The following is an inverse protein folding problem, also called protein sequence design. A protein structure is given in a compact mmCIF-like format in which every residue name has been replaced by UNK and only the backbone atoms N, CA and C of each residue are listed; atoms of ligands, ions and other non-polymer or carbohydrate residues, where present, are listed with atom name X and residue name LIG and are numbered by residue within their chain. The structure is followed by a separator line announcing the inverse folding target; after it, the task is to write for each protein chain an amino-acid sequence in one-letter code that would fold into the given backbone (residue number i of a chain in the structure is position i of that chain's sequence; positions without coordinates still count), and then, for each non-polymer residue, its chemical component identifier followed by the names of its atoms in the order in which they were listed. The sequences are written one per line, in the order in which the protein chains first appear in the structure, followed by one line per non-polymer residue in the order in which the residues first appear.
data_IF_279788593857
#
_entry.id   IF_279788593857
#
_cell.length_a   1.000
_cell.length_b   1.000
_cell.length_c   1.000
_cell.angle_alpha   90.00
_cell.angle_beta   90.00
_cell.angle_gamma   90.00
#
_symmetry.space_group_name_H-M   'P 1'
#
loop_
_entity.id
_entity.type
_entity.pdbx_description
1 polymer ?
#
# COMPACT_ATOMS: atom_id res chain seq x y z
N UNK A 1 -12.14 19.03 -7.47
CA UNK A 1 -10.49 18.66 -7.45
C UNK A 1 -10.80 18.01 -6.64
N UNK A 2 -10.78 18.21 -5.54
CA UNK A 2 -10.06 16.84 -4.10
C UNK A 2 -10.25 15.44 -4.74
N UNK A 3 -11.47 15.16 -5.44
CA UNK A 3 -11.89 13.82 -5.90
C UNK A 3 -10.45 13.24 -7.17
N UNK A 4 -10.32 14.23 -7.98
CA UNK A 4 -8.83 14.07 -8.87
C UNK A 4 -7.74 13.68 -8.02
N UNK A 5 -7.59 14.98 -7.20
CA UNK A 5 -6.32 14.22 -6.44
C UNK A 5 -6.28 13.12 -5.84
N UNK A 6 -7.59 12.69 -5.34
CA UNK A 6 -7.41 11.34 -4.63
C UNK A 6 -7.28 10.55 -5.27
N UNK A 7 -7.66 10.43 -6.38
CA UNK A 7 -7.49 9.35 -7.64
C UNK A 7 -6.11 9.13 -8.04
N UNK A 8 -6.11 10.15 -7.62
CA UNK A 8 -4.02 10.35 -8.35
C UNK A 8 -3.66 9.83 -7.55
N UNK A 9 -3.41 10.22 -5.92
CA UNK A 9 -2.53 9.80 -5.09
C UNK A 9 -2.93 8.35 -4.95
N UNK A 10 -3.86 7.60 -4.80
CA UNK A 10 -4.33 6.43 -5.11
C UNK A 10 -3.56 5.80 -6.28
N UNK A 11 -3.68 5.87 -6.85
CA UNK A 11 -2.90 5.49 -8.41
C UNK A 11 -1.64 5.45 -8.17
N UNK A 12 -0.77 6.68 -7.82
CA UNK A 12 0.70 6.70 -6.99
C UNK A 12 0.93 5.91 -6.05
N UNK A 13 0.10 5.53 -5.06
CA UNK A 13 0.08 4.63 -4.54
C UNK A 13 0.48 3.22 -4.78
N UNK A 14 -0.63 2.65 -5.80
CA UNK A 14 -0.56 1.54 -6.39
C UNK A 14 0.67 1.19 -7.35
N UNK A 15 1.20 2.20 -7.94
CA UNK A 15 2.72 2.55 -9.02
C UNK A 15 3.65 1.68 -7.75
N UNK A 16 4.14 3.08 -7.05
CA UNK A 16 5.27 3.12 -6.36
C UNK A 16 5.02 1.91 -5.76
N UNK A 17 4.09 1.13 -4.66
CA UNK A 17 4.21 -0.26 -4.13
C UNK A 17 4.44 -1.12 -4.93
N UNK A 18 3.94 -0.95 -5.98
CA UNK A 18 3.41 -2.25 -6.88
C UNK A 18 5.29 -2.29 -7.65
N UNK A 19 5.65 -1.16 -8.06
CA UNK A 19 6.99 -0.97 -8.36
C UNK A 19 8.27 -1.51 -7.25
N UNK A 20 7.97 -1.27 -5.95
CA UNK A 20 8.60 -1.90 -4.71
C UNK A 20 8.67 -3.35 -4.74
N UNK A 21 7.42 -4.11 -4.74
CA UNK A 21 7.40 -5.43 -4.29
C UNK A 21 7.90 -5.95 -5.84
N UNK A 22 7.37 -5.46 -6.99
CA UNK A 22 8.27 -6.87 -8.39
C UNK A 22 9.34 -6.02 -8.11
N UNK A 23 10.24 -4.97 -8.33
CA UNK A 23 11.66 -4.82 -8.51
C UNK A 23 12.26 -6.12 -7.13
N UNK A 24 11.57 -5.85 -5.71
CA UNK A 24 12.34 -6.50 -4.98
C UNK A 24 12.15 -8.14 -5.41
N UNK A 25 11.25 -8.50 -5.89
CA UNK A 25 10.87 -9.60 -6.38
C UNK A 25 11.86 -10.28 -7.44
N UNK A 26 11.88 -9.24 -8.30
CA UNK A 26 13.00 -9.81 -9.32
C UNK A 26 15.14 -9.54 -8.71
N UNK A 27 14.61 -8.74 -7.79
CA UNK A 27 16.07 -8.82 -7.56
C UNK A 27 16.52 -9.73 -6.45
N UNK A 28 15.36 -10.39 -6.47
CA UNK A 28 15.57 -11.49 -4.91
C UNK A 28 16.17 -11.29 -3.94
N UNK A 29 16.43 -9.93 -3.84
CA UNK A 29 17.11 -9.21 -2.57
C UNK A 29 16.60 -7.91 -2.28
N UNK A 30 16.07 -7.48 -1.30
CA UNK A 30 15.40 -6.12 -0.45
C UNK A 30 16.82 -5.35 -0.92
N UNK A 31 16.89 -4.20 -1.41
CA UNK A 31 17.69 -2.86 -1.30
C UNK A 31 17.36 -1.96 -0.92
N UNK A 32 17.70 -0.68 -0.50
CA UNK A 32 17.43 0.38 0.27
C UNK A 32 16.57 1.19 -0.53
N UNK A 33 16.79 0.98 -1.79
CA UNK A 33 15.74 1.99 -2.72
C UNK A 33 14.16 1.49 -2.82
N UNK A 34 14.39 -0.07 -2.76
CA UNK A 34 13.13 -0.32 -2.40
C UNK A 34 11.98 0.17 -1.33
N UNK A 35 12.74 0.07 -0.04
CA UNK A 35 12.31 0.69 1.01
C UNK A 35 11.88 1.85 0.59
N UNK A 36 12.77 3.10 -0.07
CA UNK A 36 12.43 4.11 -0.44
C UNK A 36 10.48 4.04 -0.95
N UNK A 37 10.74 2.96 -2.20
CA UNK A 37 9.46 3.15 -2.54
C UNK A 37 7.93 2.48 -1.64
N UNK A 38 8.91 1.88 -0.80
CA UNK A 38 7.56 1.00 -0.21
C UNK A 38 7.14 2.62 0.72
N UNK A 39 8.24 3.13 1.04
CA UNK A 39 7.40 3.99 2.02
C UNK A 39 7.01 5.43 1.41
N UNK A 40 7.55 5.56 -0.15
CA UNK A 40 6.80 6.73 -0.83
C UNK A 40 5.34 6.31 -1.50
N UNK A 41 4.94 4.91 -2.10
CA UNK A 41 3.67 4.68 -1.97
C UNK A 41 3.08 4.42 -0.93
N UNK A 42 3.14 4.23 0.57
CA UNK A 42 2.42 4.08 2.07
C UNK A 42 2.01 5.74 2.25
N UNK A 43 2.78 7.11 1.58
CA UNK A 43 2.56 8.31 2.00
C UNK A 43 1.24 7.84 1.01
N UNK A 44 1.58 7.90 -0.28
CA UNK A 44 0.39 8.10 -1.29
C UNK A 44 -0.95 7.62 -0.62
N UNK A 45 -0.73 6.64 -0.14
CA UNK A 45 -2.05 5.63 0.31
C UNK A 45 -2.53 6.48 1.48
N UNK A 46 -1.91 7.00 2.30
CA UNK A 46 -2.87 7.57 3.54
C UNK A 46 -2.99 8.93 3.06
N UNK A 47 -2.44 9.26 2.19
CA UNK A 47 -2.81 11.02 1.37
C UNK A 47 -3.87 10.98 0.57
N UNK A 48 -4.13 9.60 -0.16
CA UNK A 48 -4.94 9.23 -0.82
C UNK A 48 -6.66 9.30 -0.34
N UNK A 49 -6.52 8.09 0.66
CA UNK A 49 -7.02 7.43 1.69
C UNK A 49 -8.23 8.83 2.42
N UNK A 50 -6.29 10.20 3.12
CA UNK A 50 -7.68 11.20 3.73
C UNK A 50 -8.11 12.01 2.79
N UNK A 51 -7.51 12.24 1.47
CA UNK A 51 -8.67 12.91 0.50
C UNK A 51 -10.13 12.19 0.84
N UNK A 52 -9.76 11.11 0.18
CA UNK A 52 -11.15 10.20 -0.14
C UNK A 52 -12.10 10.33 1.53
N UNK A 53 -11.67 10.03 2.53
CA UNK A 53 -12.37 10.92 3.80
C UNK A 53 -12.72 12.03 4.16
N UNK A 54 -12.18 13.35 3.31
CA UNK A 54 -12.76 14.35 3.31
C UNK A 54 -13.94 14.44 2.48
N UNK A 55 -14.03 13.72 0.91
CA UNK A 55 -15.05 13.62 0.09
C UNK A 55 -15.64 12.81 1.10
N UNK A 56 -15.88 11.75 1.66
CA UNK A 56 -17.24 10.57 1.82
C UNK A 56 -18.35 11.68 2.99
N UNK A 57 -19.68 11.86 2.23
CA UNK A 57 -20.85 12.55 3.27
C UNK A 57 -21.39 11.24 4.39
N UNK A 58 -20.78 10.42 4.04
CA UNK A 58 -21.46 9.29 5.29
C UNK A 58 -20.05 9.32 6.64
N UNK A 59 -20.12 9.15 7.80
CA UNK A 59 -19.19 8.94 9.00
C UNK A 59 -18.70 7.84 8.54
N UNK A 60 -17.30 7.96 9.02
CA UNK A 60 -16.24 7.10 9.18
C UNK A 60 -16.76 5.65 9.65
N UNK A 61 -17.24 4.53 8.97
CA UNK A 61 -17.77 3.12 9.40
C UNK A 61 -16.35 2.09 8.96
N UNK A 62 -16.19 1.35 10.25
CA UNK A 62 -15.32 0.39 10.38
C UNK A 62 -16.21 -0.83 9.90
N UNK A 63 -17.45 -0.71 10.20
CA UNK A 63 -18.34 -1.70 9.78
C UNK A 63 -18.91 -2.33 8.14
N UNK A 64 -18.33 -0.73 7.41
CA UNK A 64 -18.37 -1.17 5.80
C UNK A 64 -17.10 -2.25 5.77
N UNK A 65 -17.58 -2.73 4.71
CA UNK A 65 -16.57 -4.25 4.55
C UNK A 65 -15.08 -3.68 3.36
N UNK A 66 -15.43 -2.03 2.49
CA UNK A 66 -14.45 -1.78 1.91
C UNK A 66 -13.57 -0.87 3.13
N UNK A 67 -14.32 -0.06 3.84
CA UNK A 67 -13.18 0.31 4.79
C UNK A 67 -12.16 -0.40 5.75
N UNK A 68 -13.06 -1.36 6.12
CA UNK A 68 -12.13 -2.46 7.03
C UNK A 68 -11.34 -2.94 6.16
N UNK A 69 -11.32 -3.29 5.11
CA UNK A 69 -10.27 -4.11 4.23
C UNK A 69 -9.53 -2.76 3.97
N UNK A 70 -9.52 -1.62 3.64
CA UNK A 70 -8.72 -0.77 3.30
C UNK A 70 -7.59 -0.33 4.08
N UNK A 71 -8.80 0.03 5.61
CA UNK A 71 -7.39 0.07 7.10
C UNK A 71 -7.03 -0.87 6.96
N UNK A 72 -7.17 -2.33 7.06
CA UNK A 72 -6.31 -3.66 7.22
C UNK A 72 -5.25 -3.07 6.31
N UNK A 73 -5.54 -3.22 5.22
CA UNK A 73 -4.70 -2.99 3.98
C UNK A 73 -3.29 -1.89 4.10
N UNK A 74 -3.94 -0.91 4.81
CA UNK A 74 -2.94 0.19 4.85
C UNK A 74 -2.26 -0.21 6.33
N UNK A 75 -2.42 -1.00 7.48
CA UNK A 75 -1.85 -0.87 8.32
C UNK A 75 -0.65 -2.13 8.06
N UNK A 76 -1.36 -2.98 7.09
CA UNK A 76 -0.23 -4.32 6.86
C UNK A 76 0.70 -3.73 6.20
N UNK A 77 0.90 -2.75 4.50
CA UNK A 77 1.55 -1.94 4.24
C UNK A 77 2.48 -1.06 4.99
N UNK A 78 2.19 -0.16 6.65
CA UNK A 78 2.87 0.37 6.93
C UNK A 78 3.84 -0.69 7.76
N UNK A 79 3.32 -2.04 8.12
CA UNK A 79 4.03 -2.88 8.61
C UNK A 79 4.95 -3.62 8.13
N UNK A 80 4.55 -3.94 6.79
CA UNK A 80 5.71 -4.13 5.48
C UNK A 80 6.79 -3.14 5.38
N UNK A 81 6.51 -1.76 5.21
CA UNK A 81 7.65 -0.56 5.43
C UNK A 81 8.26 -0.60 6.45
N UNK A 82 8.01 -0.47 7.69
CA UNK A 82 9.12 -1.06 8.65
C UNK A 82 9.58 -2.17 8.71
N UNK A 83 9.10 -3.22 8.92
CA UNK A 83 10.21 -4.29 8.20
C UNK A 83 11.25 -4.27 7.18
N UNK A 84 11.15 -3.63 6.21
CA UNK A 84 11.62 -4.06 5.02
C UNK A 84 12.64 -2.52 5.76
N UNK A 85 12.31 -2.04 6.31
CA UNK A 85 13.59 -1.03 6.95
C UNK A 85 14.74 -1.89 7.97
N UNK A 86 13.62 -2.45 8.52
CA UNK A 86 14.24 -3.28 9.38
C UNK A 86 15.11 -4.59 9.14
N UNK A 87 14.85 -5.37 7.98
CA UNK A 87 15.53 -6.16 7.04
C UNK A 87 16.95 -5.11 6.89
N UNK A 88 16.98 -4.31 5.69
CA UNK A 88 17.80 -3.57 5.37
C UNK A 88 19.07 -3.37 6.26
N UNK A 89 18.37 -2.41 7.52
CA UNK A 89 19.39 -2.25 9.04
C UNK A 89 19.89 -3.16 9.21
N UNK A 90 19.55 -4.09 9.38
CA UNK A 90 19.98 -5.32 10.10
C UNK A 90 20.80 -6.23 9.19
N UNK A 91 21.08 -6.27 8.04
CA UNK A 91 22.24 -6.63 7.08
C UNK A 91 22.22 -8.64 6.85
N UNK A 92 20.98 -9.30 7.78
CA UNK A 92 20.21 -10.65 8.12
C UNK A 92 20.20 -11.17 6.26
N UNK A 93 21.00 -11.89 5.67
CA UNK A 93 20.81 -12.09 4.09
C UNK A 93 19.56 -12.87 4.56
N UNK A 94 19.80 -13.97 5.25
CA UNK A 94 18.29 -14.87 5.51
C UNK A 94 17.22 -14.90 5.77
N UNK A 95 16.60 -13.33 6.49
CA UNK A 95 15.58 -13.15 6.08
C UNK A 95 15.35 -11.84 4.70
N UNK A 96 16.36 -11.40 4.11
CA UNK A 96 16.16 -11.44 2.83
C UNK A 96 15.32 -11.77 1.62
N UNK A 97 16.02 -13.27 1.55
CA UNK A 97 15.43 -14.55 1.45
C UNK A 97 13.86 -14.53 1.77
N UNK A 98 13.53 -14.49 2.82
CA UNK A 98 12.45 -14.94 2.57
C UNK A 98 11.11 -13.61 2.66
N UNK A 99 11.72 -12.39 2.54
CA UNK A 99 11.14 -11.28 2.18
C UNK A 99 10.30 -10.85 1.30
N UNK A 100 10.71 -11.60 0.43
CA UNK A 100 9.80 -11.34 -1.36
C UNK A 100 8.56 -12.32 -1.33
N UNK A 101 8.20 -13.81 -0.60
CA UNK A 101 6.89 -14.25 -0.41
C UNK A 101 5.75 -13.20 0.60
N UNK A 102 6.78 -12.62 1.91
CA UNK A 102 5.64 -11.82 2.53
C UNK A 102 5.14 -10.54 1.37
N UNK A 103 6.11 -9.70 1.05
CA UNK A 103 6.39 -8.91 -0.05
C UNK A 103 4.48 -9.40 -1.21
N UNK A 104 5.15 -9.68 -1.54
CA UNK A 104 3.80 -10.63 -2.51
C UNK A 104 2.35 -11.05 -1.77
N UNK A 105 2.45 -11.41 -0.68
CA UNK A 105 1.19 -11.59 0.11
C UNK A 105 0.67 -10.42 0.61
N UNK A 106 1.31 -9.33 0.90
CA UNK A 106 0.42 -7.65 1.49
C UNK A 106 0.45 -7.16 0.48
N UNK A 107 1.11 -7.54 -0.81
CA UNK A 107 0.87 -6.72 -1.64
C UNK A 107 -0.53 -7.10 -2.51
N UNK A 108 -0.67 -8.49 -2.90
CA UNK A 108 -2.38 -9.46 -2.73
C UNK A 108 -3.50 -8.74 -2.17
N UNK A 109 -2.91 -8.84 -0.63
CA UNK A 109 -4.21 -8.10 0.16
C UNK A 109 -4.70 -6.83 0.31
N UNK A 110 -3.42 -5.64 -0.21
CA UNK A 110 -3.98 -4.33 -0.59
C UNK A 110 -4.41 -4.30 -1.66
N UNK A 111 -4.58 -5.16 -3.19
CA UNK A 111 -5.32 -4.94 -3.96
C UNK A 111 -6.68 -5.11 -3.83
N UNK A 112 -7.04 -5.76 -2.72
CA UNK A 112 -8.39 -5.68 -2.26
C UNK A 112 -9.43 -4.54 -2.26
N UNK A 113 -9.15 -3.73 -1.67
CA UNK A 113 -9.58 -2.14 -1.20
C UNK A 113 -9.34 -1.30 -2.25
N UNK A 114 -8.15 -1.64 -2.97
CA UNK A 114 -7.91 -0.69 -4.71
C UNK A 114 -9.03 -0.66 -5.48
N UNK A 115 -9.08 -2.45 -5.77
CA UNK A 115 -10.40 -2.47 -6.36
C UNK A 115 -11.82 -2.30 -6.24
N UNK A 116 -11.94 -2.92 -4.76
CA UNK A 116 -13.53 -2.59 -4.16
C UNK A 116 -13.76 -0.98 -4.34
N UNK A 117 -12.14 -0.19 -3.73
CA UNK A 117 -12.58 1.47 -4.19
C UNK A 117 -13.03 1.97 -5.20
N UNK A 118 -12.61 1.38 -6.54
CA UNK A 118 -12.50 1.98 -7.89
C UNK A 118 -13.87 1.39 -8.50
N UNK A 119 -14.41 -0.38 -8.17
CA UNK A 119 -15.69 -0.27 -8.44
C UNK A 119 -16.56 0.68 -7.73
N UNK A 120 -16.52 0.62 -6.90
CA UNK A 120 -17.34 1.58 -5.57
C UNK A 120 -17.73 3.07 -6.46
N UNK A 121 -16.47 3.47 -7.02
CA UNK A 121 -15.85 5.07 -7.53
C UNK A 121 -17.04 4.71 -9.17
N UNK A 122 -16.77 4.29 -9.53
CA UNK A 122 -17.32 3.99 -11.27
C UNK A 122 -18.95 3.68 -11.30
N UNK A 123 -19.49 3.20 -10.16
CA UNK A 123 -21.01 2.80 -9.97
C UNK A 123 -21.48 4.26 -9.54
N UNK A 124 -20.57 5.05 -9.81
CA UNK A 124 -21.70 6.68 -9.21
C UNK A 124 -21.56 7.55 -9.88
#
# INVERSE_FOLDING_TARGET
MIFILSTIFITLALIFYSLGVWAERIARLLKPWHVITFWTGFTFDVSGTALMHLLAEDPFNLLNIHTLTGQLALWLMLAHAIWATSVVRHGRETLRVKFHKYSMFVWLVWLVPYFGGMIMGMGR
#
